data_IF_149615892169
#
_entry.id   IF_149615892169
#
_cell.length_a   1.000
_cell.length_b   1.000
_cell.length_c   1.000
_cell.angle_alpha   90.00
_cell.angle_beta   90.00
_cell.angle_gamma   90.00
#
_symmetry.space_group_name_H-M   'P 1'
#
loop_
_entity.id
_entity.type
_entity.pdbx_description
1 polymer ?
#
# COMPACT_ATOMS: atom_id res chain seq x y z
N UNK A 1 -5.29 -38.76 -81.86
CA UNK A 1 -5.85 -39.51 -80.85
C UNK A 1 -4.43 -39.36 -79.99
N UNK A 2 -3.91 -38.45 -79.34
CA UNK A 2 -3.28 -38.23 -78.34
C UNK A 2 -3.04 -37.35 -76.94
N UNK A 3 -4.70 -37.48 -76.35
CA UNK A 3 -4.92 -37.63 -74.92
C UNK A 3 -4.21 -38.04 -73.90
N UNK A 4 -2.95 -37.49 -73.67
CA UNK A 4 -1.96 -38.10 -72.46
C UNK A 4 -1.53 -37.31 -71.89
N UNK A 5 -2.47 -36.81 -70.43
CA UNK A 5 -2.14 -36.65 -69.68
C UNK A 5 -0.87 -35.52 -68.89
N UNK A 6 -1.89 -34.40 -69.13
CA UNK A 6 -0.94 -33.12 -68.47
C UNK A 6 -1.72 -33.24 -66.96
N UNK A 7 -1.02 -33.67 -66.57
CA UNK A 7 -0.83 -33.86 -64.74
C UNK A 7 -1.69 -32.52 -64.18
N UNK A 8 -2.60 -33.06 -63.45
CA UNK A 8 -2.94 -31.93 -62.41
C UNK A 8 -2.46 -31.03 -61.68
N UNK A 9 -1.00 -31.45 -61.58
CA UNK A 9 0.01 -30.72 -60.80
C UNK A 9 0.42 -29.59 -61.68
N UNK A 10 -0.04 -29.10 -63.02
CA UNK A 10 0.86 -28.06 -63.85
C UNK A 10 -0.07 -27.14 -63.71
N UNK A 11 -1.65 -27.31 -63.52
CA UNK A 11 -2.71 -26.59 -63.71
C UNK A 11 -3.24 -25.70 -62.48
N UNK A 12 -2.60 -26.58 -61.26
CA UNK A 12 -2.45 -25.86 -59.66
C UNK A 12 -2.18 -24.89 -59.67
N UNK A 13 -2.90 -23.54 -59.11
CA UNK A 13 -1.82 -22.39 -58.54
C UNK A 13 -1.08 -22.81 -57.06
N UNK A 14 -0.05 -23.67 -57.48
CA UNK A 14 0.39 -23.95 -56.07
C UNK A 14 1.06 -22.76 -55.29
N UNK A 15 1.31 -21.53 -55.60
CA UNK A 15 2.02 -20.37 -55.43
C UNK A 15 0.55 -19.97 -54.58
N UNK A 16 0.06 -19.53 -55.04
CA UNK A 16 -1.80 -19.21 -54.53
C UNK A 16 -1.83 -20.21 -53.44
N UNK A 17 -2.05 -21.51 -53.12
CA UNK A 17 -2.62 -22.19 -52.22
C UNK A 17 -1.56 -22.23 -50.91
N UNK A 18 0.00 -22.38 -51.32
CA UNK A 18 0.51 -22.50 -50.78
C UNK A 18 0.50 -20.65 -49.45
N UNK A 19 0.75 -19.72 -50.26
CA UNK A 19 0.19 -18.72 -49.76
C UNK A 19 -0.84 -18.46 -48.57
N UNK A 20 -1.98 -18.60 -48.99
CA UNK A 20 -3.00 -18.75 -48.17
C UNK A 20 -2.81 -20.27 -47.24
N UNK A 21 -2.47 -20.71 -47.60
CA UNK A 21 -2.06 -21.79 -45.96
C UNK A 21 -1.07 -21.16 -45.15
N UNK A 22 -0.13 -20.55 -45.42
CA UNK A 22 0.89 -19.45 -45.07
C UNK A 22 0.49 -18.26 -43.93
N UNK A 23 -0.89 -17.59 -45.12
CA UNK A 23 -2.15 -16.72 -43.65
C UNK A 23 -2.35 -17.48 -42.94
N UNK A 24 -3.22 -18.30 -43.31
CA UNK A 24 -4.08 -19.77 -42.48
C UNK A 24 -3.07 -19.48 -41.16
N UNK A 25 -1.48 -20.33 -41.39
CA UNK A 25 -0.77 -20.87 -40.01
C UNK A 25 -0.32 -19.50 -39.20
N UNK A 26 -0.20 -18.61 -40.26
CA UNK A 26 -0.19 -16.95 -39.40
C UNK A 26 -0.90 -16.36 -38.64
N UNK A 27 -2.07 -16.79 -38.61
CA UNK A 27 -2.72 -16.11 -38.29
C UNK A 27 -3.25 -17.09 -37.16
N UNK A 28 -2.94 -18.20 -36.94
CA UNK A 28 -3.59 -19.32 -35.86
C UNK A 28 -2.47 -19.11 -35.13
N UNK A 29 -1.30 -18.74 -35.22
CA UNK A 29 0.09 -18.67 -34.34
C UNK A 29 0.10 -17.25 -33.71
N UNK A 30 -0.80 -16.42 -34.34
CA UNK A 30 -0.59 -14.87 -33.87
C UNK A 30 -1.61 -15.30 -32.82
N UNK A 31 -3.00 -15.77 -32.75
CA UNK A 31 -3.72 -16.20 -31.98
C UNK A 31 -3.45 -16.77 -30.54
N UNK A 32 -2.57 -17.99 -30.86
CA UNK A 32 -1.99 -18.66 -29.82
C UNK A 32 -0.94 -17.62 -28.98
N UNK A 33 0.09 -17.33 -29.66
CA UNK A 33 0.60 -15.98 -29.06
C UNK A 33 0.17 -15.13 -27.85
N UNK A 34 -1.15 -14.71 -28.55
CA UNK A 34 -2.06 -13.46 -27.87
C UNK A 34 -2.50 -14.25 -26.49
N UNK A 35 -2.84 -15.63 -26.45
CA UNK A 35 -3.68 -16.37 -25.04
C UNK A 35 -2.90 -16.87 -24.34
N UNK A 36 -1.28 -17.37 -25.25
CA UNK A 36 -0.17 -17.65 -24.14
C UNK A 36 0.11 -16.44 -23.22
N UNK A 37 0.32 -15.05 -23.86
CA UNK A 37 1.01 -13.94 -22.99
C UNK A 37 0.08 -13.70 -22.36
N UNK A 38 -1.23 -13.71 -22.29
CA UNK A 38 -2.15 -13.47 -20.99
C UNK A 38 -1.76 -13.73 -19.95
N UNK A 39 -2.04 -12.65 -18.98
CA UNK A 39 -1.03 -12.86 -17.37
C UNK A 39 0.03 -13.35 -17.41
N UNK A 40 1.02 -13.75 -18.24
CA UNK A 40 2.13 -13.79 -18.14
C UNK A 40 2.95 -12.35 -17.94
N UNK A 41 4.16 -12.78 -16.86
CA UNK A 41 4.92 -11.84 -16.33
C UNK A 41 6.36 -11.46 -17.88
N UNK A 42 6.23 -9.85 -18.01
CA UNK A 42 7.03 -9.92 -19.49
C UNK A 42 8.53 -10.70 -19.23
N UNK A 43 8.86 -10.84 -18.23
CA UNK A 43 10.46 -11.41 -17.65
C UNK A 43 10.48 -13.04 -17.99
N UNK A 44 9.49 -13.79 -18.49
CA UNK A 44 9.51 -15.18 -18.15
C UNK A 44 9.90 -15.23 -19.79
N UNK A 45 9.58 -14.20 -21.10
CA UNK A 45 9.75 -14.39 -22.16
C UNK A 45 11.25 -13.91 -22.71
N UNK A 46 11.71 -15.43 -23.15
CA UNK A 46 12.83 -14.95 -24.03
C UNK A 46 13.01 -13.85 -25.27
N UNK A 47 11.49 -14.02 -25.98
CA UNK A 47 11.68 -12.84 -26.82
C UNK A 47 9.96 -12.86 -26.69
N UNK A 48 10.18 -11.26 -26.67
CA UNK A 48 8.84 -10.42 -26.10
C UNK A 48 7.41 -11.28 -27.20
N UNK A 49 6.15 -11.31 -27.28
CA UNK A 49 5.20 -11.47 -27.37
C UNK A 49 4.93 -10.36 -28.86
N UNK A 50 4.77 -9.12 -28.91
CA UNK A 50 4.72 -8.45 -29.41
C UNK A 50 5.96 -8.45 -30.79
N UNK A 51 7.15 -9.16 -30.58
CA UNK A 51 7.92 -9.13 -31.58
C UNK A 51 7.35 -10.72 -32.57
N UNK A 52 6.95 -11.53 -31.79
CA UNK A 52 6.39 -12.80 -32.60
C UNK A 52 5.30 -12.28 -33.30
N UNK A 53 4.32 -11.86 -33.11
CA UNK A 53 2.79 -10.70 -33.35
C UNK A 53 3.57 -10.15 -34.97
N UNK A 54 4.51 -8.81 -34.83
CA UNK A 54 5.46 -8.08 -35.44
C UNK A 54 5.41 -9.02 -37.12
N UNK A 55 6.57 -10.51 -36.54
CA UNK A 55 7.00 -11.45 -37.44
C UNK A 55 6.15 -12.20 -38.26
N UNK A 56 4.67 -12.89 -37.69
CA UNK A 56 3.48 -13.18 -38.21
C UNK A 56 2.53 -12.32 -38.70
N UNK A 57 2.33 -10.93 -39.03
CA UNK A 57 2.45 -10.13 -39.78
C UNK A 57 2.81 -8.97 -40.71
N UNK A 58 4.07 -9.57 -40.44
CA UNK A 58 4.95 -9.34 -41.71
C UNK A 58 4.88 -10.88 -42.80
N UNK A 59 5.02 -11.83 -42.46
CA UNK A 59 5.19 -12.73 -43.53
C UNK A 59 3.45 -13.07 -43.62
N UNK A 60 2.64 -12.61 -43.07
CA UNK A 60 1.54 -12.74 -43.38
C UNK A 60 0.62 -11.67 -44.40
N UNK A 61 1.81 -10.42 -44.08
CA UNK A 61 1.03 -9.77 -45.48
C UNK A 61 1.57 -9.97 -46.31
N UNK A 62 3.32 -10.71 -46.45
CA UNK A 62 3.84 -10.76 -47.82
C UNK A 62 3.22 -11.98 -48.46
N UNK A 63 2.63 -13.08 -47.91
CA UNK A 63 1.89 -14.39 -48.40
C UNK A 63 0.73 -13.71 -48.39
N UNK A 64 -0.52 -12.79 -48.12
CA UNK A 64 -1.05 -12.14 -48.87
C UNK A 64 -1.17 -11.45 -50.17
N UNK A 65 -0.28 -10.61 -50.12
CA UNK A 65 0.17 -10.17 -50.96
C UNK A 65 0.70 -10.87 -52.71
N UNK A 66 1.05 -11.76 -52.25
CA UNK A 66 1.39 -13.70 -52.96
C UNK A 66 0.33 -13.48 -53.55
N UNK A 67 -0.19 -14.29 -52.93
CA UNK A 67 -2.21 -14.73 -52.41
C UNK A 67 -2.64 -14.18 -53.74
N UNK A 68 -2.94 -12.23 -53.30
CA UNK A 68 -3.35 -11.69 -54.18
C UNK A 68 -3.04 -11.65 -56.10
N UNK A 69 -1.35 -11.64 -55.64
CA UNK A 69 -1.05 -11.19 -57.04
C UNK A 69 -1.28 -12.53 -58.10
N UNK A 70 -1.40 -13.83 -56.77
CA UNK A 70 -1.54 -15.22 -58.21
C UNK A 70 -2.84 -15.18 -58.61
N UNK A 71 -3.79 -14.60 -57.64
CA UNK A 71 -4.96 -14.42 -57.73
C UNK A 71 -5.67 -13.72 -58.98
N UNK A 72 -5.06 -12.39 -59.08
CA UNK A 72 -5.17 -11.54 -60.01
C UNK A 72 -4.98 -12.32 -61.51
N UNK A 73 -3.48 -12.55 -61.49
CA UNK A 73 -2.90 -13.61 -62.26
C UNK A 73 -3.82 -14.55 -63.06
N UNK A 74 -4.46 -15.58 -62.33
CA UNK A 74 -5.40 -16.87 -62.67
C UNK A 74 -6.61 -15.71 -63.45
N UNK A 75 -6.83 -14.74 -62.74
CA UNK A 75 -8.59 -13.85 -63.03
C UNK A 75 -7.93 -13.20 -64.24
N UNK A 76 -6.86 -12.95 -64.72
CA UNK A 76 -6.30 -12.40 -66.13
C UNK A 76 -6.61 -13.30 -67.00
N UNK A 77 -5.46 -14.43 -66.91
CA UNK A 77 -5.71 -15.64 -67.80
C UNK A 77 -6.87 -16.44 -68.44
N UNK A 78 -8.67 -16.44 -67.06
CA UNK A 78 -9.38 -17.03 -67.64
C UNK A 78 -10.27 -15.92 -68.35
N UNK A 79 -9.49 -14.67 -67.99
CA UNK A 79 -10.30 -13.57 -68.78
C UNK A 79 -10.22 -13.45 -70.06
N UNK A 80 -8.75 -13.67 -70.75
CA UNK A 80 -8.37 -13.73 -71.69
C UNK A 80 -8.69 -14.87 -72.15
N UNK A 81 -9.08 -16.10 -72.12
CA UNK A 81 -9.32 -17.45 -72.97
C UNK A 81 -10.90 -17.49 -72.65
N UNK A 82 -11.39 -16.35 -72.20
CA UNK A 82 -13.27 -16.36 -72.90
C UNK A 82 -13.22 -15.31 -73.60
N UNK A 83 -12.04 -15.05 -74.70
CA UNK A 83 -11.99 -13.48 -75.80
C UNK A 83 -12.57 -12.12 -74.78
N UNK A 84 -11.85 -12.07 -73.82
CA UNK A 84 -12.14 -10.63 -73.39
C UNK A 84 -11.39 -9.52 -74.28
N UNK A 85 -11.80 -8.38 -74.11
CA UNK A 85 -11.16 -7.34 -74.91
C UNK A 85 -9.70 -6.89 -74.52
N UNK A 86 -8.53 -6.37 -74.62
CA UNK A 86 -7.33 -6.19 -74.51
C UNK A 86 -7.27 -5.00 -73.50
N UNK A 87 -8.48 -3.85 -73.60
CA UNK A 87 -8.66 -3.34 -73.21
C UNK A 87 -9.16 -3.70 -71.58
N UNK A 88 -9.78 -4.44 -71.33
CA UNK A 88 -10.46 -4.82 -70.29
C UNK A 88 -9.49 -5.62 -69.52
N UNK A 89 -8.04 -6.44 -69.95
CA UNK A 89 -7.39 -7.33 -69.71
C UNK A 89 -6.57 -6.22 -68.78
N UNK A 90 -6.23 -5.12 -69.66
CA UNK A 90 -5.13 -3.92 -69.00
C UNK A 90 -5.44 -3.54 -67.80
N UNK A 91 -7.00 -3.05 -67.79
CA UNK A 91 -7.24 -2.85 -66.62
C UNK A 91 -7.35 -3.76 -64.78
N UNK A 92 -7.35 -5.65 -65.81
CA UNK A 92 -7.09 -5.84 -64.70
C UNK A 92 -5.93 -6.27 -64.27
N UNK A 93 -4.69 -5.87 -65.21
CA UNK A 93 -3.35 -5.73 -64.84
C UNK A 93 -3.21 -4.66 -63.87
N UNK A 94 -3.41 -3.55 -64.50
CA UNK A 94 -3.42 -2.37 -63.94
C UNK A 94 -3.77 -2.08 -62.32
N UNK A 95 -4.81 -2.66 -62.34
CA UNK A 95 -5.43 -2.75 -60.57
C UNK A 95 -4.60 -2.98 -59.94
N UNK A 96 -3.78 -4.80 -60.69
CA UNK A 96 -3.00 -5.70 -60.22
C UNK A 96 -1.93 -4.99 -59.23
N UNK A 97 -1.12 -3.50 -59.93
CA UNK A 97 0.11 -2.49 -59.59
C UNK A 97 -0.15 -1.79 -58.59
N UNK A 98 -1.84 -1.38 -58.20
CA UNK A 98 -2.33 -0.59 -57.33
C UNK A 98 -2.49 0.86 -57.74
N UNK A 99 -2.01 1.03 -59.47
CA UNK A 99 -2.66 2.20 -59.75
C UNK A 99 -3.60 1.66 -60.43
N UNK A 100 -4.70 3.13 -60.30
CA UNK A 100 -5.77 3.63 -61.19
C UNK A 100 -7.39 3.01 -60.72
N UNK A 101 -7.29 3.23 -59.11
CA UNK A 101 -8.66 3.21 -58.52
C UNK A 101 -10.15 3.75 -59.40
N UNK A 102 -9.53 4.66 -60.48
CA UNK A 102 -10.49 5.83 -61.01
C UNK A 102 -11.03 5.37 -61.81
N UNK A 103 -9.86 4.69 -63.30
CA UNK A 103 -10.01 3.95 -64.17
C UNK A 103 -10.90 2.89 -64.22
N UNK A 104 -10.65 1.61 -63.47
CA UNK A 104 -11.56 0.74 -63.30
C UNK A 104 -12.71 0.90 -63.11
N UNK A 105 -12.85 2.07 -62.43
CA UNK A 105 -14.67 2.27 -62.10
C UNK A 105 -15.27 2.56 -63.75
N UNK A 106 -14.77 2.81 -64.35
CA UNK A 106 -15.04 3.06 -66.09
C UNK A 106 -15.12 2.01 -66.57
N UNK A 107 -14.70 0.81 -66.49
CA UNK A 107 -13.73 -0.32 -67.21
C UNK A 107 -14.45 -1.35 -67.40
N UNK A 108 -15.86 -1.57 -66.73
CA UNK A 108 -16.31 -2.51 -67.07
C UNK A 108 -16.86 -3.47 -65.90
N UNK A 109 -17.82 -4.65 -65.78
CA UNK A 109 -17.96 -5.17 -64.87
C UNK A 109 -17.15 -5.53 -63.75
N UNK A 110 -16.41 -6.57 -64.45
CA UNK A 110 -15.43 -7.35 -63.99
C UNK A 110 -13.89 -6.85 -63.51
N UNK A 111 -13.57 -5.40 -64.16
CA UNK A 111 -12.29 -4.43 -63.51
C UNK A 111 -12.88 -3.92 -62.45
N UNK A 112 -14.29 -3.89 -62.15
CA UNK A 112 -14.87 -2.68 -60.77
C UNK A 112 -14.94 -3.85 -59.75
N UNK A 113 -15.41 -5.35 -59.88
CA UNK A 113 -15.00 -6.35 -58.99
C UNK A 113 -13.78 -7.09 -58.72
N UNK A 114 -12.34 -7.10 -59.32
CA UNK A 114 -11.11 -7.12 -59.34
C UNK A 114 -11.13 -5.77 -58.53
N UNK A 115 -10.97 -4.98 -58.85
CA UNK A 115 -10.50 -3.42 -57.87
C UNK A 115 -11.02 -3.03 -56.89
N UNK A 116 -12.54 -3.43 -56.12
CA UNK A 116 -12.83 -3.46 -54.88
C UNK A 116 -12.66 -4.76 -54.06
N UNK A 117 -11.99 -5.64 -54.85
CA UNK A 117 -11.58 -6.66 -54.07
C UNK A 117 -9.78 -6.94 -53.43
N UNK A 118 -9.04 -5.91 -54.37
CA UNK A 118 -7.94 -5.81 -54.28
C UNK A 118 -8.05 -4.74 -53.05
N UNK A 119 -9.18 -3.15 -53.19
CA UNK A 119 -8.97 -2.30 -52.58
C UNK A 119 -9.35 -2.83 -51.09
N UNK A 120 -10.07 -4.09 -50.93
CA UNK A 120 -10.78 -4.68 -49.59
C UNK A 120 -9.39 -5.49 -49.00
N UNK A 121 -8.64 -5.92 -49.96
CA UNK A 121 -7.56 -6.37 -49.79
C UNK A 121 -6.20 -5.71 -48.88
N UNK A 122 -6.30 -4.73 -49.36
CA UNK A 122 -4.84 -3.40 -48.86
C UNK A 122 -5.83 -3.01 -48.02
N UNK A 123 -6.81 -2.38 -47.58
CA UNK A 123 -7.41 -1.81 -46.32
C UNK A 123 -6.82 -3.39 -45.40
N UNK A 124 -7.45 -4.43 -45.77
CA UNK A 124 -7.25 -5.39 -44.04
C UNK A 124 -5.56 -5.58 -44.01
N UNK A 125 -5.15 -5.37 -45.18
CA UNK A 125 -3.32 -5.80 -44.85
C UNK A 125 -3.05 -4.19 -44.33
N UNK A 126 -3.65 -3.24 -44.02
CA UNK A 126 -2.92 -1.80 -43.73
C UNK A 126 -3.74 -2.11 -41.93
N UNK A 127 -4.98 -2.51 -41.67
CA UNK A 127 -5.47 -2.36 -40.56
C UNK A 127 -4.70 -3.73 -39.71
N UNK A 128 -4.42 -4.48 -40.52
CA UNK A 128 -3.91 -5.86 -39.73
C UNK A 128 -2.82 -5.73 -38.73
N UNK A 129 -1.57 -4.74 -39.25
CA UNK A 129 -0.59 -4.66 -38.10
C UNK A 129 -1.09 -3.43 -37.16
N UNK A 130 -1.73 -2.59 -36.96
CA UNK A 130 -1.66 -2.17 -35.82
C UNK A 130 -2.63 -2.39 -34.62
N UNK A 131 -3.38 -3.47 -35.59
CA UNK A 131 -4.45 -4.22 -34.73
C UNK A 131 -3.58 -5.31 -34.04
N UNK A 132 -3.07 -5.83 -34.56
CA UNK A 132 -2.22 -7.06 -34.03
C UNK A 132 -1.44 -6.01 -33.19
N UNK A 133 -0.22 -5.20 -33.20
CA UNK A 133 0.24 -4.36 -32.39
C UNK A 133 -0.50 -3.91 -31.01
N UNK A 134 -1.90 -3.76 -31.36
CA UNK A 134 -2.98 -3.35 -30.13
C UNK A 134 -3.66 -4.42 -29.27
N UNK A 135 -3.04 -5.56 -29.80
CA UNK A 135 -3.73 -6.74 -29.25
C UNK A 135 -3.24 -7.34 -27.93
N UNK A 136 -2.19 -6.77 -27.63
CA UNK A 136 -1.30 -6.64 -26.36
C UNK A 136 -0.65 -5.73 -25.75
N UNK A 137 -1.11 -5.34 -24.70
CA UNK A 137 -0.02 -4.48 -24.26
C UNK A 137 0.31 -4.52 -22.25
N UNK A 138 1.04 -4.15 -22.28
CA UNK A 138 2.02 -4.34 -20.69
C UNK A 138 1.09 -3.32 -20.01
N UNK A 139 0.97 -4.31 -18.86
CA UNK A 139 -0.07 -3.80 -17.60
C UNK A 139 0.70 -4.10 -16.35
N UNK A 140 0.53 -2.86 -15.19
CA UNK A 140 1.24 -3.39 -13.59
C UNK A 140 -0.04 -4.19 -13.35
N UNK A 141 0.19 -5.35 -12.88
CA UNK A 141 -0.74 -6.49 -11.94
C UNK A 141 0.05 -6.41 -10.80
N UNK A 142 -0.76 -6.32 -9.36
CA UNK A 142 -0.26 -7.17 -7.39
C UNK A 142 -0.20 -8.12 -7.78
N UNK A 143 0.46 -8.83 -7.88
CA UNK A 143 0.95 -10.39 -7.25
C UNK A 143 1.14 -10.10 -5.79
N UNK A 144 0.30 -11.32 -5.50
CA UNK A 144 0.58 -11.95 -4.14
C UNK A 144 1.27 -13.09 -3.99
N UNK A 145 2.48 -13.34 -3.24
CA UNK A 145 3.21 -14.77 -3.07
C UNK A 145 3.29 -14.83 -1.55
N UNK A 146 2.41 -16.34 -1.09
CA UNK A 146 3.04 -16.22 -0.03
C UNK A 146 4.72 -16.89 0.56
N UNK A 147 5.27 -16.55 1.49
CA UNK A 147 6.79 -17.06 1.89
C UNK A 147 7.41 -17.04 3.34
N UNK A 148 8.23 -17.36 3.21
CA UNK A 148 8.57 -17.23 4.53
C UNK A 148 9.93 -16.37 4.74
N UNK A 149 9.59 -15.48 6.39
CA UNK A 149 10.36 -14.52 5.79
C UNK A 149 11.17 -14.68 7.76
N UNK A 150 12.47 -13.95 8.04
CA UNK A 150 13.30 -14.04 9.36
C UNK A 150 13.10 -13.51 9.93
N UNK A 151 13.15 -12.60 11.13
CA UNK A 151 13.25 -11.64 12.08
C UNK A 151 14.24 -12.03 13.13
N UNK A 152 14.60 -11.14 13.81
CA UNK A 152 15.30 -11.45 15.12
C UNK A 152 14.78 -10.64 16.23
N UNK A 153 14.04 -11.47 17.10
CA UNK A 153 12.97 -10.80 17.95
C UNK A 153 13.19 -11.34 19.07
N UNK A 154 12.87 -10.41 20.21
CA UNK A 154 13.43 -11.72 21.64
C UNK A 154 11.85 -11.38 22.33
N UNK A 155 11.56 -12.84 22.79
CA UNK A 155 10.14 -12.76 23.00
C UNK A 155 10.09 -12.09 24.43
N UNK A 156 11.42 -11.97 25.21
CA UNK A 156 11.46 -11.61 26.39
C UNK A 156 12.19 -10.79 26.87
N UNK A 157 12.23 -9.64 27.46
CA UNK A 157 13.65 -8.61 27.53
C UNK A 157 13.89 -9.14 28.62
N UNK A 158 15.19 -8.96 28.87
CA UNK A 158 15.98 -9.54 30.20
C UNK A 158 15.95 -8.07 31.63
N UNK A 159 16.00 -8.69 33.00
CA UNK A 159 15.67 -8.01 33.52
C UNK A 159 17.29 -7.38 33.76
N UNK A 160 17.35 -5.71 33.66
CA UNK A 160 18.37 -4.90 33.53
C UNK A 160 19.16 -4.59 31.85
N UNK A 161 18.22 -5.02 31.22
CA UNK A 161 18.54 -4.46 29.51
C UNK A 161 17.77 -3.21 29.65
N UNK A 162 17.05 -2.82 30.03
CA UNK A 162 16.21 -1.24 30.40
C UNK A 162 17.92 -0.39 31.48
N UNK A 163 18.24 -1.27 31.90
CA UNK A 163 18.74 -0.42 33.32
C UNK A 163 18.55 -0.94 34.66
N UNK A 164 19.03 0.23 35.65
CA UNK A 164 18.48 -0.60 37.21
C UNK A 164 17.81 0.37 37.33
N UNK A 165 17.19 -0.48 38.99
CA UNK A 165 16.51 0.69 40.01
C UNK A 165 17.45 1.61 40.70
N UNK A 166 17.41 2.68 41.18
CA UNK A 166 18.18 3.94 42.13
C UNK A 166 17.48 3.39 43.97
N UNK A 167 18.32 4.24 44.44
CA UNK A 167 18.04 4.27 45.82
C UNK A 167 16.67 5.04 45.88
N UNK A 168 16.52 5.38 44.79
CA UNK A 168 15.22 6.45 45.61
C UNK A 168 14.26 5.90 44.43
N UNK A 169 13.94 5.14 44.10
CA UNK A 169 13.18 3.88 43.58
C UNK A 169 12.90 4.31 42.10
N UNK A 170 14.32 5.30 41.58
CA UNK A 170 13.91 5.45 40.29
C UNK A 170 14.29 4.30 39.11
N UNK A 171 14.39 4.65 38.28
CA UNK A 171 15.02 3.42 36.73
C UNK A 171 15.92 4.31 36.66
N UNK A 172 17.27 4.35 36.37
CA UNK A 172 18.77 4.31 35.97
C UNK A 172 18.34 4.19 34.01
N UNK A 173 18.63 4.43 32.90
CA UNK A 173 18.12 3.91 31.94
C UNK A 173 20.17 3.77 31.33
N UNK A 174 20.14 2.59 31.12
CA UNK A 174 21.42 2.85 29.94
C UNK A 174 21.31 2.86 28.89
N UNK A 175 22.30 3.45 28.16
CA UNK A 175 22.82 4.07 27.16
C UNK A 175 22.06 3.28 25.84
N UNK A 176 21.71 1.77 25.84
CA UNK A 176 21.19 0.94 24.68
C UNK A 176 19.66 1.75 25.04
N UNK A 177 18.92 1.49 26.03
CA UNK A 177 17.46 1.65 26.21
C UNK A 177 17.20 3.60 25.66
N UNK A 178 17.95 4.05 26.31
CA UNK A 178 17.69 5.69 25.66
C UNK A 178 17.84 5.47 24.57
N UNK A 179 18.92 5.01 23.72
CA UNK A 179 18.76 5.11 22.21
C UNK A 179 17.84 4.65 21.46
N UNK A 180 16.89 3.75 21.90
CA UNK A 180 15.77 3.18 21.48
C UNK A 180 14.91 4.02 21.60
N UNK A 181 14.83 4.94 23.12
CA UNK A 181 13.77 6.07 23.13
C UNK A 181 13.79 7.07 21.98
N UNK A 182 15.15 7.17 21.63
CA UNK A 182 15.80 8.59 20.62
C UNK A 182 15.18 7.90 19.10
N UNK A 183 15.33 6.51 18.92
CA UNK A 183 14.97 6.26 17.63
C UNK A 183 13.50 6.13 17.52
N UNK A 184 12.72 5.72 18.12
CA UNK A 184 11.43 6.17 18.47
C UNK A 184 10.50 7.59 18.10
N UNK A 185 11.66 8.38 19.52
CA UNK A 185 11.34 9.87 19.28
C UNK A 185 11.37 10.66 17.61
N UNK A 186 12.32 9.98 16.54
CA UNK A 186 12.71 10.44 15.59
C UNK A 186 11.99 9.74 14.26
N UNK A 187 11.14 8.65 14.71
CA UNK A 187 10.59 7.83 13.86
C UNK A 187 11.80 6.71 13.07
N UNK A 188 12.82 7.01 13.68
CA UNK A 188 13.91 6.14 12.68
C UNK A 188 13.53 4.94 12.01
N UNK A 189 14.13 4.63 10.80
CA UNK A 189 13.50 3.50 10.33
C UNK A 189 14.31 2.06 10.60
N UNK A 190 13.83 1.12 11.21
CA UNK A 190 14.08 -0.16 11.51
C UNK A 190 15.06 -0.98 10.23
N UNK A 191 16.44 -0.85 10.31
CA UNK A 191 17.30 -1.61 9.19
C UNK A 191 17.05 -3.18 8.84
N UNK A 192 16.83 -4.00 8.40
CA UNK A 192 16.97 -5.29 9.03
C UNK A 192 18.80 -5.74 7.65
N UNK A 193 19.19 -6.35 8.31
CA UNK A 193 20.25 -7.14 7.26
C UNK A 193 19.82 -7.10 5.68
N UNK A 194 21.02 -7.34 4.91
CA UNK A 194 20.28 -7.31 3.42
C UNK A 194 21.13 -8.94 3.00
N UNK A 195 20.20 -9.70 3.75
CA UNK A 195 20.52 -11.27 3.26
C UNK A 195 19.13 -11.66 3.18
N UNK A 196 18.88 -13.04 2.22
CA UNK A 196 17.86 -13.72 1.90
C UNK A 196 17.39 -13.97 2.81
N UNK A 197 15.89 -13.86 3.03
CA UNK A 197 14.42 -14.12 4.09
C UNK A 197 14.58 -13.06 5.10
N UNK A 198 15.77 -12.03 5.09
CA UNK A 198 15.24 -10.67 5.62
C UNK A 198 14.88 -9.57 4.75
N UNK A 199 15.41 -9.51 3.60
CA UNK A 199 14.69 -9.01 2.50
C UNK A 199 13.14 -9.16 1.80
N UNK A 200 12.97 -7.81 1.99
CA UNK A 200 11.32 -8.43 1.18
C UNK A 200 11.56 -7.33 -0.51
N UNK A 201 11.71 -8.32 -1.66
CA UNK A 201 11.18 -7.75 -2.81
C UNK A 201 9.97 -7.11 -3.27
N UNK A 202 9.62 -6.46 -3.05
CA UNK A 202 7.96 -5.25 -2.83
C UNK A 202 7.34 -5.17 -1.19
N UNK A 203 6.55 -5.61 -1.14
CA UNK A 203 5.90 -5.44 0.07
C UNK A 203 5.41 -6.68 1.28
N UNK A 204 6.15 -7.15 2.28
CA UNK A 204 5.66 -8.53 2.92
C UNK A 204 4.89 -8.46 3.93
N UNK A 205 3.61 -9.05 4.41
CA UNK A 205 2.84 -8.39 5.72
C UNK A 205 2.99 -9.69 6.20
N UNK A 206 2.97 -9.74 7.51
CA UNK A 206 3.45 -11.21 8.33
C UNK A 206 3.11 -11.02 9.44
N UNK A 207 3.48 -11.83 10.56
CA UNK A 207 3.16 -11.66 12.52
C UNK A 207 4.52 -12.13 12.90
N UNK A 208 5.18 -11.74 13.73
CA UNK A 208 6.49 -12.05 14.58
C UNK A 208 6.02 -11.89 16.63
N UNK A 209 6.48 -12.82 17.08
CA UNK A 209 6.17 -13.11 18.46
C UNK A 209 7.33 -11.77 18.86
N UNK A 210 6.93 -11.39 20.04
CA UNK A 210 8.03 -10.72 20.94
C UNK A 210 7.59 -9.92 21.41
N UNK A 211 8.88 -9.63 22.31
CA UNK A 211 8.13 -9.10 24.21
C UNK A 211 7.07 -7.85 24.13
N UNK A 212 6.18 -7.35 24.50
CA UNK A 212 5.32 -6.37 24.60
C UNK A 212 4.71 -6.38 25.63
N UNK A 213 3.00 -5.81 25.77
CA UNK A 213 2.62 -6.00 26.88
C UNK A 213 0.80 -6.54 26.19
N UNK A 214 0.22 -6.33 26.98
CA UNK A 214 -1.07 -6.52 26.62
C UNK A 214 -1.86 -5.57 27.71
N UNK A 215 -2.84 -4.97 27.44
CA UNK A 215 -3.76 -3.76 28.09
C UNK A 215 -5.27 -4.44 28.25
N UNK A 216 -6.03 -3.93 29.28
CA UNK A 216 -7.49 -4.31 29.74
C UNK A 216 -8.01 -2.46 30.25
N UNK A 217 -8.54 -1.84 29.21
CA UNK A 217 -8.66 -0.82 29.85
C UNK A 217 -10.09 -0.63 30.07
N UNK A 218 -10.85 0.33 31.55
CA UNK A 218 -12.05 0.26 31.88
C UNK A 218 -12.07 1.54 31.67
N UNK A 219 -13.60 2.79 30.92
CA UNK A 219 -13.59 3.66 31.11
C UNK A 219 -14.75 3.74 31.91
N UNK A 220 -14.42 5.39 32.58
CA UNK A 220 -15.30 5.85 33.02
C UNK A 220 -15.89 7.15 33.18
N UNK A 221 -16.84 7.80 33.34
CA UNK A 221 -16.93 9.42 33.45
C UNK A 221 -17.06 10.10 34.60
N UNK A 222 -17.05 11.11 35.12
CA UNK A 222 -17.45 12.28 36.05
C UNK A 222 -18.29 13.71 35.40
N UNK A 223 -18.91 13.95 36.36
CA UNK A 223 -19.60 15.45 35.69
C UNK A 223 -18.24 16.16 36.21
N UNK A 224 -18.02 17.72 35.71
CA UNK A 224 -17.45 18.90 36.19
C UNK A 224 -18.37 19.71 35.99
N UNK A 225 -18.26 20.97 37.27
CA UNK A 225 -19.16 21.95 36.61
C UNK A 225 -18.25 23.21 36.88
N UNK A 226 -17.41 23.53 35.29
CA UNK A 226 -16.96 24.42 35.05
C UNK A 226 -17.26 25.77 35.31
N UNK A 227 -18.84 26.40 35.64
CA UNK A 227 -19.21 27.49 35.65
C UNK A 227 -19.27 27.88 37.52
N UNK A 228 -18.19 26.93 38.19
CA UNK A 228 -18.33 27.20 39.65
C UNK A 228 -16.69 27.89 40.06
N UNK A 229 -16.34 28.96 40.67
CA UNK A 229 -15.07 28.82 40.96
C UNK A 229 -14.49 27.48 42.11
N UNK A 230 -15.15 26.59 42.30
CA UNK A 230 -14.95 25.72 43.17
C UNK A 230 -13.88 24.62 42.08
N UNK A 231 -14.08 24.65 40.36
CA UNK A 231 -13.68 24.25 39.27
C UNK A 231 -12.06 24.96 39.35
N UNK A 232 -11.87 26.16 39.78
CA UNK A 232 -10.72 26.49 39.29
C UNK A 232 -9.06 25.81 39.98
N UNK A 233 -8.40 25.55 39.24
CA UNK A 233 -7.29 24.52 39.15
C UNK A 233 -7.73 23.28 39.57
N UNK A 234 -9.32 22.56 39.00
CA UNK A 234 -9.88 21.32 38.53
C UNK A 234 -8.74 20.87 37.88
N UNK A 235 -7.93 19.80 37.46
CA UNK A 235 -7.56 18.77 36.60
C UNK A 235 -8.60 18.44 35.16
N UNK A 236 -7.84 18.70 34.65
CA UNK A 236 -9.03 18.71 33.06
C UNK A 236 -8.25 17.85 31.89
N UNK A 237 -6.82 17.36 32.25
CA UNK A 237 -6.02 16.80 31.43
C UNK A 237 -5.14 15.83 31.98
N UNK A 238 -5.02 14.61 32.24
CA UNK A 238 -3.92 13.82 32.77
C UNK A 238 -3.76 12.77 32.10
N UNK A 239 -2.21 12.75 32.21
CA UNK A 239 -1.56 11.56 31.66
C UNK A 239 -0.61 10.87 32.91
N UNK A 240 -1.04 9.90 33.59
CA UNK A 240 -0.42 9.32 34.42
C UNK A 240 0.19 7.45 34.55
N UNK A 241 0.91 7.26 34.73
CA UNK A 241 1.25 6.09 35.22
C UNK A 241 2.02 5.46 35.94
N UNK A 242 1.89 4.51 37.34
CA UNK A 242 2.24 3.89 38.34
C UNK A 242 2.11 2.52 38.13
N UNK A 243 3.23 1.92 38.73
CA UNK A 243 2.98 0.44 39.28
C UNK A 243 2.90 -0.10 40.02
N UNK A 244 1.92 -1.37 39.87
CA UNK A 244 1.46 -1.77 41.24
C UNK A 244 1.56 -3.81 41.10
N UNK A 245 2.74 -3.24 42.60
CA UNK A 245 3.28 -4.40 42.62
C UNK A 245 2.14 -5.83 43.56
N UNK A 246 0.98 -5.62 44.14
CA UNK A 246 0.10 -6.16 45.10
C UNK A 246 -1.42 -6.10 44.63
N UNK A 247 -2.19 -5.66 43.14
CA UNK A 247 -3.05 -5.86 42.66
C UNK A 247 -3.23 -7.47 42.25
N UNK A 248 -4.31 -7.73 42.05
CA UNK A 248 -5.13 -9.68 41.61
C UNK A 248 -5.03 -8.81 40.12
N UNK A 249 -4.59 -9.18 39.08
CA UNK A 249 -4.56 -9.32 37.58
C UNK A 249 -6.16 -9.72 37.32
N UNK A 250 -6.23 -9.88 36.17
CA UNK A 250 -7.30 -10.63 35.57
C UNK A 250 -7.45 -12.27 35.48
N UNK A 251 -6.28 -12.68 35.90
CA UNK A 251 -6.07 -14.22 36.85
C UNK A 251 -5.90 -14.60 37.81
N UNK A 252 -6.28 -13.33 38.83
CA UNK A 252 -6.25 -13.36 40.05
C UNK A 252 -4.70 -13.57 40.76
N UNK A 253 -3.65 -14.32 39.84
CA UNK A 253 -2.08 -14.18 40.44
C UNK A 253 -1.74 -12.64 40.62
N UNK A 254 -0.71 -12.70 41.98
CA UNK A 254 0.23 -11.20 42.33
C UNK A 254 1.15 -11.29 41.19
N UNK A 255 0.98 -10.57 40.20
CA UNK A 255 1.85 -10.14 39.65
C UNK A 255 2.01 -8.53 39.63
N UNK A 256 3.48 -7.66 38.98
CA UNK A 256 3.18 -6.74 38.94
C UNK A 256 2.63 -6.09 38.01
N UNK A 257 1.48 -5.05 37.63
CA UNK A 257 1.12 -4.58 36.56
C UNK A 257 1.51 -2.46 36.33
N UNK A 258 1.46 -2.49 34.93
CA UNK A 258 1.30 -0.89 35.09
C UNK A 258 -0.19 -0.54 34.58
N UNK A 259 -0.26 0.30 35.72
CA UNK A 259 -1.87 1.38 36.28
C UNK A 259 -1.72 2.47 35.23
N UNK A 260 -2.11 2.55 33.90
CA UNK A 260 -2.33 4.15 32.80
C UNK A 260 -3.45 4.40 33.33
N UNK A 261 -3.10 5.89 33.54
CA UNK A 261 -5.06 6.45 34.09
C UNK A 261 -4.38 7.26 33.04
N UNK A 262 -5.70 8.06 32.39
CA UNK A 262 -6.09 9.19 31.35
C UNK A 262 -7.19 9.73 31.79
N UNK A 263 -6.81 11.39 31.82
CA UNK A 263 -8.45 12.02 31.72
C UNK A 263 -8.37 13.22 31.03
N UNK A 264 -9.48 13.28 30.57
CA UNK A 264 -10.01 14.43 29.70
C UNK A 264 -10.81 14.89 29.96
N UNK A 265 -11.57 16.13 29.15
CA UNK A 265 -12.75 16.84 29.02
C UNK A 265 -13.41 16.32 28.12
N UNK A 266 -13.79 15.15 27.68
CA UNK A 266 -14.87 15.15 26.26
C UNK A 266 -15.64 15.78 25.77
N UNK A 267 -16.62 16.38 26.52
CA UNK A 267 -17.33 17.21 26.24
C UNK A 267 -17.89 18.27 27.15
N UNK A 268 -18.47 19.34 26.68
CA UNK A 268 -19.01 20.60 27.32
C UNK A 268 -20.15 21.19 27.31
N UNK A 269 -21.38 20.89 27.56
CA UNK A 269 -23.09 21.52 27.41
C UNK A 269 -23.18 22.89 28.16
N UNK A 270 -24.05 23.42 27.55
CA UNK A 270 -24.83 24.62 27.60
C UNK A 270 -25.13 24.96 28.98
N UNK A 271 -23.92 24.86 30.11
CA UNK A 271 -23.85 25.72 30.86
C UNK A 271 -22.66 25.44 31.99
N UNK A 272 -21.22 25.47 31.00
CA UNK A 272 -20.42 25.38 31.34
C UNK A 272 -20.27 23.74 32.17
N UNK A 273 -20.84 22.70 31.88
CA UNK A 273 -20.96 21.56 32.51
C UNK A 273 -20.09 20.43 31.45
N UNK A 274 -19.49 20.12 31.90
CA UNK A 274 -18.31 19.35 31.17
C UNK A 274 -17.78 17.93 31.85
N UNK A 275 -18.10 17.03 30.96
CA UNK A 275 -17.67 15.48 31.54
C UNK A 275 -16.28 15.14 31.00
N UNK A 276 -15.89 14.95 32.58
CA UNK A 276 -13.94 14.44 32.21
C UNK A 276 -14.82 12.70 31.73
N UNK A 277 -13.85 12.43 31.00
CA UNK A 277 -13.54 10.93 30.70
C UNK A 277 -12.35 10.43 31.16
N UNK A 278 -12.66 9.21 32.15
CA UNK A 278 -11.24 8.49 32.62
C UNK A 278 -11.36 7.30 31.88
N UNK A 279 -10.10 7.18 31.50
CA UNK A 279 -9.62 5.60 31.15
C UNK A 279 -8.33 5.36 32.03
N UNK A 280 -8.89 3.86 32.06
CA UNK A 280 -7.76 3.42 33.08
C UNK A 280 -7.78 2.41 32.53
N UNK A 281 -6.20 1.86 32.03
CA UNK A 281 -5.44 0.50 31.53
C UNK A 281 -4.81 0.12 32.51
N UNK A 282 -4.73 -1.09 33.12
CA UNK A 282 -4.19 -1.96 33.45
C UNK A 282 -2.91 -2.84 32.49
N UNK A 283 -1.94 -2.48 32.21
CA UNK A 283 -0.96 -3.54 31.35
C UNK A 283 0.14 -4.23 31.89
N UNK A 284 0.19 -5.75 31.74
CA UNK A 284 0.89 -6.63 31.98
C UNK A 284 2.29 -7.09 30.80
N UNK A 285 3.15 -7.28 31.34
CA UNK A 285 4.04 -7.75 30.69
C UNK A 285 3.83 -9.48 30.08
N UNK A 286 3.95 -9.03 28.37
CA UNK A 286 3.49 -10.19 27.68
C UNK A 286 4.30 -10.57 26.15
N UNK A 287 3.99 -11.89 26.15
CA UNK A 287 4.39 -12.34 24.74
C UNK A 287 3.33 -12.16 23.38
N UNK A 288 3.48 -11.44 22.27
CA UNK A 288 2.46 -10.81 21.51
C UNK A 288 3.16 -11.18 19.92
N UNK A 289 2.46 -11.48 19.37
CA UNK A 289 2.24 -11.57 18.00
C UNK A 289 2.37 -9.99 17.06
N UNK A 290 3.06 -9.08 17.12
CA UNK A 290 3.38 -8.28 16.39
C UNK A 290 3.21 -8.12 14.52
N UNK A 291 2.06 -7.53 14.09
CA UNK A 291 1.79 -7.55 12.98
C UNK A 291 2.98 -6.27 12.27
N UNK A 292 3.79 -7.43 11.12
CA UNK A 292 5.16 -6.61 10.41
C UNK A 292 4.45 -6.05 9.35
N UNK A 293 5.28 -5.02 8.57
CA UNK A 293 5.68 -4.96 7.07
C UNK A 293 6.92 -4.72 7.06
N UNK A 294 7.51 -5.42 6.09
CA UNK A 294 8.84 -5.64 5.30
C UNK A 294 8.65 -5.02 3.72
N UNK A 295 9.70 -4.01 3.94
CA UNK A 295 9.78 -3.20 2.11
C UNK A 295 11.12 -3.44 2.20
N UNK A 296 11.59 -3.77 1.14
CA UNK A 296 13.27 -4.05 0.97
C UNK A 296 13.82 -4.08 2.18
N UNK A 297 14.72 -3.84 3.37
CA UNK A 297 15.29 -3.75 4.15
C UNK A 297 14.77 -3.71 5.46
N UNK A 298 13.38 -2.84 4.95
CA UNK A 298 13.13 -1.55 6.21
C UNK A 298 11.95 -2.03 6.97
N UNK A 299 11.78 -2.35 8.51
CA UNK A 299 10.83 -3.08 9.35
C UNK A 299 9.73 -2.42 9.44
N UNK A 300 8.55 -2.47 9.79
CA UNK A 300 7.68 -1.22 10.23
C UNK A 300 6.61 -1.67 11.04
N UNK A 301 5.96 -1.61 12.14
CA UNK A 301 4.91 -2.44 12.75
C UNK A 301 3.94 -1.50 12.38
N UNK A 302 2.70 -2.21 12.45
CA UNK A 302 1.36 -1.88 11.62
C UNK A 302 0.53 -1.39 12.25
N UNK A 303 0.63 -0.17 12.86
CA UNK A 303 0.01 0.79 13.92
C UNK A 303 -1.62 0.18 13.78
N UNK A 304 -2.24 -0.16 12.32
CA UNK A 304 -3.79 -0.33 12.45
C UNK A 304 -4.11 -1.10 13.21
N UNK A 305 -3.49 -2.61 12.76
CA UNK A 305 -4.10 -4.12 13.20
C UNK A 305 -3.41 -4.15 14.76
N UNK A 306 -3.41 -2.83 15.47
CA UNK A 306 -2.64 -3.17 16.85
C UNK A 306 -4.13 -3.79 17.39
N UNK A 307 -5.53 -3.26 17.27
CA UNK A 307 -6.64 -3.14 17.93
C UNK A 307 -6.70 -5.01 18.08
N UNK A 308 -5.90 -5.79 16.89
CA UNK A 308 -6.25 -6.79 17.00
C UNK A 308 -4.59 -8.21 17.31
N UNK A 309 -4.19 -7.72 18.44
CA UNK A 309 -3.02 -8.02 18.75
C UNK A 309 -2.99 -9.60 19.12
N UNK A 310 -2.42 -10.59 19.31
CA UNK A 310 -3.12 -11.48 19.56
C UNK A 310 -2.22 -11.98 20.53
N UNK A 311 -2.53 -11.97 21.75
CA UNK A 311 -1.75 -12.54 22.96
C UNK A 311 -1.07 -14.14 23.06
N UNK A 312 0.01 -14.16 23.49
CA UNK A 312 0.95 -15.51 23.30
C UNK A 312 0.44 -15.87 24.31
N UNK A 313 1.48 -15.11 25.51
CA UNK A 313 1.61 -16.02 27.27
C UNK A 313 1.57 -14.83 27.61
N UNK A 314 1.48 -14.57 29.22
CA UNK A 314 1.95 -13.67 29.87
C UNK A 314 3.40 -14.15 30.34
N UNK A 315 4.57 -12.93 30.67
CA UNK A 315 5.67 -13.16 31.12
C UNK A 315 5.79 -12.29 32.18
N UNK A 316 6.13 -12.57 33.71
CA UNK A 316 6.82 -12.16 34.67
C UNK A 316 7.83 -12.04 34.64
N UNK A 317 8.61 -10.65 35.43
CA UNK A 317 10.14 -9.89 35.23
C UNK A 317 10.34 -9.80 36.51
N UNK A 318 11.35 -10.17 37.46
CA UNK A 318 11.53 -9.57 38.85
C UNK A 318 11.95 -8.36 39.00
N UNK A 319 12.73 -7.90 37.67
CA UNK A 319 12.71 -6.42 37.76
C UNK A 319 11.78 -5.30 37.65
N UNK A 320 10.25 -5.67 37.45
CA UNK A 320 9.25 -5.06 37.65
C UNK A 320 8.55 -4.60 39.04
N UNK A 321 9.04 -5.67 40.13
CA UNK A 321 8.43 -5.59 41.30
C UNK A 321 8.83 -4.33 42.01
N UNK A 322 8.02 -3.34 42.93
CA UNK A 322 8.26 -2.53 43.67
C UNK A 322 9.24 -2.63 45.16
N UNK A 323 8.99 -4.14 45.21
CA UNK A 323 10.65 -4.31 46.34
C UNK A 323 11.71 -4.97 45.57
N UNK A 324 11.93 -4.41 44.13
CA UNK A 324 13.12 -4.41 43.92
C UNK A 324 14.09 -3.87 44.84
N UNK A 325 15.36 -4.44 45.11
CA UNK A 325 16.71 -3.70 45.85
C UNK A 325 17.25 -2.59 44.97
N UNK A 326 17.60 -1.79 45.15
CA UNK A 326 18.71 -0.73 44.49
C UNK A 326 19.75 -1.68 43.82
N UNK A 327 19.61 -1.08 43.00
CA UNK A 327 21.02 -1.76 41.48
C UNK A 327 19.91 -3.44 40.91
N UNK A 328 18.67 -3.72 41.49
CA UNK A 328 18.28 -4.50 40.61
C UNK A 328 18.34 -4.02 38.93
N UNK A 329 18.10 -5.29 38.27
CA UNK A 329 17.59 -4.57 36.64
C UNK A 329 16.57 -4.50 36.43
N UNK A 330 16.22 -3.43 35.65
CA UNK A 330 14.52 -3.25 35.24
C UNK A 330 14.29 -3.78 34.41
N UNK A 331 12.64 -3.91 34.77
CA UNK A 331 12.29 -5.09 33.94
C UNK A 331 11.39 -4.17 32.82
N UNK A 332 9.96 -4.99 32.15
CA UNK A 332 9.82 -3.95 30.80
C UNK A 332 8.70 -3.54 31.40
N UNK A 333 7.86 -3.28 32.29
CA UNK A 333 6.54 -2.53 32.67
C UNK A 333 7.24 -1.12 33.44
N UNK A 334 8.34 -1.82 34.72
CA UNK A 334 8.91 -0.61 35.18
C UNK A 334 10.26 0.59 33.99
N UNK A 335 10.36 -0.01 32.79
CA UNK A 335 10.72 0.43 31.78
C UNK A 335 9.75 1.31 31.31
N UNK A 336 8.62 1.00 30.70
CA UNK A 336 7.56 1.29 30.34
C UNK A 336 6.66 2.57 31.22
N UNK A 337 6.56 2.46 32.63
CA UNK A 337 6.35 3.42 33.43
C UNK A 337 7.20 4.63 33.49
N UNK A 338 8.49 4.39 33.23
CA UNK A 338 9.76 5.68 33.14
C UNK A 338 9.39 6.01 31.93
N UNK A 339 9.06 5.77 30.61
CA UNK A 339 8.88 6.03 29.32
C UNK A 339 7.67 6.92 29.40
N UNK A 340 6.72 7.03 30.00
CA UNK A 340 5.16 7.46 29.90
C UNK A 340 5.67 8.97 30.67
N UNK A 341 6.52 8.30 32.21
CA UNK A 341 6.63 9.63 33.01
C UNK A 341 7.64 10.67 32.68
N UNK A 342 8.35 10.28 31.85
CA UNK A 342 8.93 11.24 31.05
C UNK A 342 9.17 11.88 29.87
N UNK A 343 7.88 11.32 28.91
CA UNK A 343 8.07 11.61 27.43
C UNK A 343 6.58 11.78 27.73
N UNK A 344 5.43 11.32 28.73
CA UNK A 344 4.19 11.61 27.97
C UNK A 344 3.21 11.92 29.27
N UNK A 345 4.10 11.95 30.71
CA UNK A 345 3.18 12.28 31.72
C UNK A 345 2.88 13.89 31.38
N UNK A 346 1.13 14.54 31.22
CA UNK A 346 1.25 15.48 31.42
C UNK A 346 -0.19 15.83 32.26
N UNK A 347 -0.26 17.08 32.57
CA UNK A 347 -1.22 17.33 33.40
C UNK A 347 -1.51 19.04 33.14
N UNK A 348 -2.73 19.38 32.68
CA UNK A 348 -3.49 20.57 32.74
C UNK A 348 -4.78 20.65 33.64
N UNK A 349 -4.42 21.89 34.58
CA UNK A 349 -5.56 22.58 35.28
C UNK A 349 -6.21 23.02 34.67
N UNK A 350 -7.71 23.65 34.58
CA UNK A 350 -8.51 24.73 34.28
C UNK A 350 -8.16 25.63 35.32
N UNK A 351 -7.77 27.13 34.58
CA UNK A 351 -7.63 28.37 35.40
C UNK A 351 -8.36 29.27 34.98
N UNK A 352 -9.88 29.59 35.77
CA UNK A 352 -10.62 30.90 35.15
C UNK A 352 -9.43 32.13 35.18
N UNK A 353 -9.68 32.90 33.73
CA UNK A 353 -9.45 34.40 33.41
C UNK A 353 -10.72 35.08 33.70
N UNK A 354 -10.35 36.23 34.90
CA UNK A 354 -11.60 36.78 35.02
C UNK A 354 -11.62 38.30 33.99
N UNK A 355 -10.15 38.77 33.63
CA UNK A 355 -10.07 39.74 32.92
C UNK A 355 -10.68 39.47 31.18
N UNK A 356 -10.90 38.14 31.17
CA UNK A 356 -11.14 37.59 29.28
C UNK A 356 -12.24 37.05 29.69
N UNK A 357 -13.08 36.58 30.99
CA UNK A 357 -14.25 36.05 31.25
C UNK A 357 -14.36 34.39 30.15
N UNK A 358 -12.86 34.11 30.60
CA UNK A 358 -12.83 33.12 29.96
C UNK A 358 -11.58 31.67 30.68
N UNK A 359 -12.47 30.05 30.57
CA UNK A 359 -11.24 29.14 31.15
C UNK A 359 -10.46 29.06 30.18
N UNK A 360 -8.97 28.62 30.77
CA UNK A 360 -8.21 28.61 29.81
C UNK A 360 -7.33 27.09 30.70
N UNK A 361 -6.17 26.76 30.09
CA UNK A 361 -5.75 25.78 31.08
C UNK A 361 -4.49 26.11 31.41
N UNK A 362 -3.62 25.74 32.18
CA UNK A 362 -2.32 25.46 32.66
C UNK A 362 -1.93 24.57 33.53
N UNK A 363 -0.60 23.70 33.55
CA UNK A 363 -0.04 22.63 33.71
C UNK A 363 1.39 22.93 34.06
N UNK A 364 1.43 22.24 35.04
CA UNK A 364 3.09 21.97 35.58
C UNK A 364 4.25 21.07 34.85
N UNK A 365 3.26 20.59 33.46
CA UNK A 365 4.08 19.74 33.21
C UNK A 365 4.80 20.24 31.64
N UNK A 366 5.17 19.57 30.53
CA UNK A 366 5.52 20.33 29.36
C UNK A 366 4.41 20.30 28.51
N UNK A 367 3.07 20.63 29.21
CA UNK A 367 1.72 21.00 28.28
C UNK A 367 1.73 20.69 27.11
N UNK A 368 2.69 19.86 26.40
CA UNK A 368 2.76 19.58 25.08
C UNK A 368 1.43 18.31 24.64
N UNK A 369 1.22 17.32 25.44
CA UNK A 369 -0.13 16.54 25.02
C UNK A 369 -1.51 17.04 25.21
N UNK A 370 -1.14 18.32 26.43
CA UNK A 370 -2.67 18.71 26.55
C UNK A 370 -3.12 19.76 25.51
N UNK A 371 -1.81 20.22 24.67
CA UNK A 371 -2.10 21.40 23.74
C UNK A 371 -2.09 20.28 21.74
N UNK A 372 -1.58 18.72 22.24
CA UNK A 372 -1.72 18.12 20.44
C UNK A 372 -3.03 18.09 21.05
N UNK A 373 -3.95 17.43 21.87
CA UNK A 373 -5.31 17.24 21.94
C UNK A 373 -6.13 17.67 22.35
N UNK A 374 -6.55 18.83 22.34
CA UNK A 374 -6.69 19.98 22.60
C UNK A 374 -7.96 19.75 21.29
N UNK A 375 -9.26 20.09 21.47
CA UNK A 375 -10.11 20.87 20.23
C UNK A 375 -10.26 22.27 20.42
N UNK A 376 -9.40 22.87 19.88
CA UNK A 376 -9.37 23.78 19.18
C UNK A 376 -10.54 24.81 18.36
N UNK A 377 -11.23 24.26 17.85
CA UNK A 377 -11.73 24.83 16.63
C UNK A 377 -13.38 23.95 17.17
N UNK A 378 -14.52 24.49 17.07
CA UNK A 378 -15.42 24.28 16.62
C UNK A 378 -16.08 23.03 15.51
N UNK A 379 -16.38 22.18 16.00
CA UNK A 379 -17.14 21.47 14.34
C UNK A 379 -18.10 22.45 13.72
N UNK A 380 -17.88 22.41 12.39
CA UNK A 380 -18.44 23.48 11.46
C UNK A 380 -20.21 23.37 11.73
N UNK A 381 -20.50 22.72 12.71
CA UNK A 381 -22.38 22.75 12.56
C UNK A 381 -22.23 23.64 13.38
N UNK A 382 -21.61 24.44 13.95
CA UNK A 382 -22.33 25.42 15.24
C UNK A 382 -21.75 26.86 14.74
N UNK A 383 -22.58 27.62 14.09
CA UNK A 383 -22.47 28.61 13.64
C UNK A 383 -22.63 30.08 14.55
N UNK A 384 -21.80 29.92 15.62
CA UNK A 384 -21.56 31.14 16.40
C UNK A 384 -19.93 30.90 17.07
N UNK A 385 -19.15 31.57 16.66
CA UNK A 385 -17.85 31.54 16.91
C UNK A 385 -17.54 32.15 18.19
N UNK A 386 -19.21 32.76 19.10
CA UNK A 386 -19.39 33.41 20.50
C UNK A 386 -18.78 32.21 21.64
N UNK A 387 -17.76 32.21 21.88
CA UNK A 387 -16.58 31.72 22.51
C UNK A 387 -17.46 31.21 23.75
N UNK A 388 -17.80 30.03 24.16
CA UNK A 388 -18.71 29.31 25.77
C UNK A 388 -17.31 29.31 26.13
N UNK A 389 -17.25 30.21 27.19
CA UNK A 389 -16.49 30.42 27.81
C UNK A 389 -15.65 29.72 28.72
N UNK A 390 -16.50 28.33 28.89
CA UNK A 390 -15.59 27.23 29.35
C UNK A 390 -15.52 26.04 28.27
N UNK A 391 -15.30 26.16 27.13
CA UNK A 391 -15.06 25.35 26.06
C UNK A 391 -13.46 24.86 26.22
N UNK A 392 -13.27 24.07 26.88
CA UNK A 392 -11.81 23.45 27.02
C UNK A 392 -12.47 21.56 26.91
N UNK A 393 -12.29 21.23 25.51
CA UNK A 393 -12.60 19.96 25.10
C UNK A 393 -11.24 19.23 24.22
N UNK A 394 -10.89 18.16 24.84
CA UNK A 394 -9.67 17.28 24.26
C UNK A 394 -10.23 15.88 23.46
N UNK A 395 -9.29 15.64 22.59
CA UNK A 395 -9.74 14.16 21.73
C UNK A 395 -8.83 13.18 22.98
N UNK A 396 -9.70 11.66 22.76
CA UNK A 396 -9.03 10.76 23.32
C UNK A 396 -7.36 10.76 23.29
N UNK A 397 -6.42 10.45 24.07
CA UNK A 397 -4.76 10.24 23.86
C UNK A 397 -4.86 8.82 23.98
N UNK A 398 -5.93 8.00 24.50
CA UNK A 398 -5.33 6.38 24.68
C UNK A 398 -4.68 5.70 23.77
N UNK A 399 -5.52 5.55 22.61
CA UNK A 399 -5.07 4.99 21.50
C UNK A 399 -3.77 5.66 21.21
N UNK A 400 -3.29 6.59 20.90
CA UNK A 400 -1.78 7.12 20.92
C UNK A 400 -1.27 6.79 21.86
N UNK A 401 -1.01 6.74 23.00
CA UNK A 401 -0.25 6.37 24.10
C UNK A 401 0.00 4.96 23.76
N UNK A 402 -1.01 3.79 23.61
CA UNK A 402 -1.00 2.42 23.83
C UNK A 402 -0.09 1.89 22.42
N UNK A 403 -0.67 2.79 21.09
CA UNK A 403 0.31 2.59 20.05
C UNK A 403 1.92 2.89 20.26
N UNK A 404 1.99 4.24 20.73
CA UNK A 404 3.26 4.56 21.19
C UNK A 404 4.20 3.59 22.09
N UNK A 405 3.69 2.83 22.91
CA UNK A 405 4.29 1.89 23.85
C UNK A 405 4.25 0.64 23.25
N UNK A 406 3.47 0.31 22.18
CA UNK A 406 3.55 -0.91 21.49
C UNK A 406 4.74 -0.53 20.43
N UNK A 407 5.00 0.36 19.69
CA UNK A 407 6.09 0.29 18.70
C UNK A 407 7.21 1.07 19.63
N UNK A 408 7.41 1.35 20.91
CA UNK A 408 9.13 1.38 21.70
C UNK A 408 8.85 -0.06 22.12
N UNK A 409 8.23 -0.67 22.92
CA UNK A 409 8.54 -2.30 22.79
C UNK A 409 8.54 -3.08 21.84
N UNK A 410 8.11 -2.56 20.42
CA UNK A 410 8.33 -3.65 19.43
C UNK A 410 10.05 -2.87 19.19
N UNK A 411 10.42 -2.19 19.07
CA UNK A 411 11.90 -1.64 19.15
C UNK A 411 12.61 -2.19 19.60
N UNK A 412 12.05 -2.54 21.10
CA UNK A 412 13.51 -3.28 22.28
C UNK A 412 13.52 -4.72 21.67
N UNK A 413 12.13 -5.64 21.64
CA UNK A 413 12.19 -6.55 21.17
C UNK A 413 13.01 -7.30 20.29
N UNK A 414 13.18 -6.29 19.30
CA UNK A 414 14.11 -5.80 18.14
C UNK A 414 15.51 -5.96 18.39
N UNK A 415 15.61 -4.97 19.10
CA UNK A 415 17.14 -4.57 19.31
C UNK A 415 17.68 -5.77 20.54
N UNK A 416 16.84 -6.32 21.40
CA UNK A 416 17.34 -7.01 22.40
C UNK A 416 17.11 -8.57 21.39
N UNK A 417 16.79 -9.13 20.40
CA UNK A 417 16.77 -10.15 19.65
C UNK A 417 17.87 -9.99 18.64
N UNK A 418 18.27 -8.83 18.44
CA UNK A 418 19.37 -9.19 17.09
C UNK A 418 20.40 -9.92 17.21
N UNK A 419 20.64 -10.65 16.60
CA UNK A 419 21.54 -11.70 16.24
C UNK A 419 21.29 -13.27 17.45
N UNK A 420 20.65 -13.41 17.70
CA UNK A 420 20.49 -14.31 19.11
C UNK A 420 18.74 -15.06 18.85
N UNK A 421 18.15 -14.28 18.67
CA UNK A 421 16.16 -14.81 19.00
C UNK A 421 15.88 -14.54 17.35
N UNK A 422 16.73 -15.85 16.00
CA UNK A 422 16.13 -15.63 15.15
C UNK A 422 14.68 -16.37 14.75
N UNK A 423 13.37 -15.79 14.65
CA UNK A 423 12.53 -16.46 14.69
C UNK A 423 12.10 -16.63 12.85
N UNK A 424 11.61 -17.58 12.33
CA UNK A 424 10.62 -18.20 11.11
C UNK A 424 9.16 -17.51 11.21
N UNK A 425 8.78 -17.02 10.06
CA UNK A 425 7.59 -16.74 10.25
C UNK A 425 6.83 -16.77 8.37
N UNK A 426 5.92 -16.62 8.28
CA UNK A 426 4.91 -16.49 7.21
C UNK A 426 4.48 -15.39 6.75
N UNK A 427 4.81 -14.79 5.57
CA UNK A 427 4.72 -13.37 5.12
C UNK A 427 4.11 -13.68 3.77
N UNK A 428 3.15 -12.68 3.50
CA UNK A 428 2.28 -12.53 2.30
C UNK A 428 3.11 -11.61 1.57
N UNK A 429 3.83 -11.63 0.85
CA UNK A 429 4.57 -10.71 -0.21
C UNK A 429 3.27 -10.16 -1.86
N UNK A 430 3.44 -8.94 -1.57
CA UNK A 430 2.56 -8.10 -2.79
C UNK A 430 3.91 -7.51 -3.53
N UNK A 431 4.14 -7.89 -4.82
CA UNK A 431 5.15 -7.05 -5.73
C UNK A 431 4.06 -6.69 -6.87
N UNK A 432 4.75 -5.81 -7.47
CA UNK A 432 3.73 -5.14 -8.59
C UNK A 432 4.72 -5.62 -9.88
N UNK A 433 4.00 -6.42 -10.44
CA UNK A 433 4.96 -6.92 -11.72
C UNK A 433 4.20 -6.53 -12.86
N UNK A 434 5.02 -6.68 -14.04
CA UNK A 434 4.89 -5.96 -15.07
C UNK A 434 3.87 -7.28 -16.11
N UNK A 435 2.98 -7.11 -16.42
CA UNK A 435 2.17 -8.63 -17.23
C UNK A 435 1.95 -8.11 -18.82
N UNK A 436 1.78 -8.93 -19.38
CA UNK A 436 1.34 -9.08 -20.73
C UNK A 436 -0.45 -8.78 -20.64
N UNK A 437 -1.08 -8.12 -20.96
CA UNK A 437 -2.62 -8.25 -21.03
C UNK A 437 -3.15 -8.05 -22.28
N UNK A 438 -4.10 -8.78 -22.89
CA UNK A 438 -4.90 -8.92 -24.06
C UNK A 438 -6.02 -7.84 -23.99
N UNK A 439 -6.17 -7.38 -25.32
CA UNK A 439 -6.99 -6.18 -25.77
C UNK A 439 -8.46 -6.70 -25.87
N UNK A 440 -9.45 -7.30 -25.12
CA UNK A 440 -10.51 -6.88 -25.98
C UNK A 440 -11.35 -6.38 -24.65
N UNK A 441 -11.20 -5.03 -25.57
CA UNK A 441 -12.47 -3.83 -24.81
C UNK A 441 -11.98 -2.72 -25.14
N UNK A 442 -13.05 -2.33 -26.27
CA UNK A 442 -13.23 -0.80 -26.32
C UNK A 442 -13.25 -0.36 -25.16
N UNK A 443 -12.77 1.15 -25.20
CA UNK A 443 -12.62 1.89 -24.01
C UNK A 443 -14.65 2.22 -23.73
N UNK A 444 -14.83 1.24 -23.48
CA UNK A 444 -16.53 0.77 -22.43
C UNK A 444 -16.03 2.19 -21.06
N UNK A 445 -16.31 3.74 -21.54
CA UNK A 445 -17.17 4.16 -20.75
C UNK A 445 -17.29 3.68 -18.87
N UNK A 446 -16.24 3.70 -18.05
CA UNK A 446 -15.80 3.26 -16.66
C UNK A 446 -16.32 4.69 -16.27
N UNK A 447 -17.56 5.19 -17.00
CA UNK A 447 -18.47 6.21 -16.03
C UNK A 447 -18.72 5.43 -14.56
N UNK A 448 -17.84 5.30 -13.60
CA UNK A 448 -18.12 4.92 -12.16
C UNK A 448 -16.84 4.76 -11.29
N UNK A 449 -16.61 6.48 -10.94
CA UNK A 449 -17.34 6.53 -9.78
C UNK A 449 -16.35 6.22 -8.94
N UNK A 450 -15.09 6.16 -8.92
CA UNK A 450 -13.77 6.54 -7.81
C UNK A 450 -13.77 8.03 -7.81
N UNK A 451 -14.26 8.67 -7.44
CA UNK A 451 -14.44 10.43 -6.89
C UNK A 451 -12.84 10.21 -6.06
N UNK A 452 -12.01 10.38 -6.65
CA UNK A 452 -10.63 11.03 -5.65
C UNK A 452 -11.12 12.05 -6.43
N UNK A 453 -11.75 13.01 -4.87
CA UNK A 453 -11.84 14.39 -4.63
C UNK A 453 -10.45 14.60 -4.77
N UNK A 454 -9.37 15.59 -5.37
CA UNK A 454 -8.37 16.07 -5.30
C UNK A 454 -9.33 17.69 -4.80
N UNK A 455 -9.51 17.27 -3.52
CA UNK A 455 -9.51 18.54 -2.76
C UNK A 455 -8.23 19.42 -2.92
N UNK A 456 -7.74 20.40 -4.11
CA UNK A 456 -7.04 21.64 -3.75
C UNK A 456 -7.50 22.12 -2.72
N UNK A 457 -6.57 21.94 -1.88
CA UNK A 457 -6.32 22.67 -0.62
C UNK A 457 -5.69 23.03 0.31
N UNK A 458 -5.33 24.46 -0.32
CA UNK A 458 -4.54 25.75 -0.20
C UNK A 458 -3.56 25.19 1.24
N UNK A 459 -2.17 25.18 0.81
CA UNK A 459 -1.08 25.80 1.41
C UNK A 459 -1.18 27.28 2.09
N UNK A 460 -0.85 27.49 3.38
CA UNK A 460 0.05 28.77 3.46
C UNK A 460 1.57 28.37 3.90
N UNK A 461 2.32 28.53 3.17
CA UNK A 461 3.63 28.56 3.33
C UNK A 461 3.89 29.74 4.18
N UNK A 462 4.49 29.20 5.56
CA UNK A 462 5.21 30.14 6.48
C UNK A 462 6.59 29.45 6.63
N UNK A 463 7.56 29.90 5.91
CA UNK A 463 8.65 29.76 5.34
C UNK A 463 9.28 31.03 6.84
N UNK A 464 10.04 30.66 8.10
CA UNK A 464 10.58 31.35 8.45
C UNK A 464 12.17 31.13 8.04
N UNK A 465 12.52 31.92 7.52
CA UNK A 465 14.31 31.92 7.08
C UNK A 465 15.27 32.39 8.07
N UNK A 466 16.32 32.11 9.00
CA UNK A 466 16.71 32.89 9.93
C UNK A 466 18.17 32.97 9.04
N UNK A 467 18.43 34.19 8.60
CA UNK A 467 19.19 34.70 7.64
C UNK A 467 20.64 34.72 9.03
N UNK A 468 21.60 33.48 8.78
CA UNK A 468 22.82 34.11 9.62
C UNK A 468 23.46 35.46 8.85
N UNK A 469 23.93 36.60 9.74
CA UNK A 469 24.77 38.08 9.10
C UNK A 469 25.88 37.29 9.74
N UNK A 470 26.85 37.02 9.09
CA UNK A 470 28.74 37.52 9.76
C UNK A 470 28.51 38.76 9.52
N UNK A 471 29.24 38.64 11.26
CA UNK A 471 29.62 40.18 11.84
C UNK A 471 30.60 39.87 12.74
#
# INVERSE_FOLDING_TARGET
MESAGKSFFQWTPWLGIASLTTMLACTIASAIVVAVSHDKDVETWGIQPTVWLAIFSATSNIAFSSALATGIAVRFWLRAERGAEPSQLHYIWDHGRGFGFLSAFRAGSDARKVALLATAAYIVQFASGPLLQRAIYQATQDRTSEGVMFLDMSNRIPDGWFGFWDTSGGVRQHRRSITVSQEWYRNDTITLPDQEGYRCDGTCHGHVRGAGFVETCVSSTRPLDLSTELSNYSTVFLINSDIIDNGTNWDNTPHPFLNLTIMYVADVQGQCQATLHIDTCYLSSAVVEYPVTIQNTSLALRTNDLDSLRFISNYISSGDRLDAPAGAGVGPLASLNHFIQYRHRDNATAVYHSDIDKWLYSGPGPGLLADIFLQAEPPASLASPALNPCRLTWSSPTRYLLTAMHDYMFRVAHRVGNGTDRQTFAARRTATVLVFRSGQGVPGRGAGGGAVRHRAGREPGVGLGVSGARG
#
